data_IF_073724175316
#
_entry.id   IF_073724175316
#
_cell.length_a   1.000
_cell.length_b   1.000
_cell.length_c   1.000
_cell.angle_alpha   90.00
_cell.angle_beta   90.00
_cell.angle_gamma   90.00
#
_symmetry.space_group_name_H-M   'P 1'
#
loop_
_entity.id
_entity.type
_entity.pdbx_description
1 polymer ?
#
# COMPACT_ATOMS: atom_id res chain seq x y z
N UNK A 1 54.97 -60.05 19.53
CA UNK A 1 54.46 -59.24 20.59
C UNK A 1 54.46 -58.17 20.78
N UNK A 2 53.32 -57.37 19.98
CA UNK A 2 53.25 -55.92 19.73
C UNK A 2 53.02 -55.60 21.14
N UNK A 3 54.20 -54.80 21.42
CA UNK A 3 54.19 -53.93 22.93
C UNK A 3 52.80 -53.37 23.36
N UNK A 4 51.80 -53.39 24.80
CA UNK A 4 51.00 -53.00 24.73
C UNK A 4 51.49 -51.42 24.96
N UNK A 5 52.01 -51.26 25.52
CA UNK A 5 52.82 -49.44 25.45
C UNK A 5 52.34 -48.60 23.99
N UNK A 6 53.17 -49.19 23.05
CA UNK A 6 53.20 -48.54 21.62
C UNK A 6 51.48 -48.71 21.32
N UNK A 7 50.90 -49.96 21.98
CA UNK A 7 49.65 -50.03 21.15
C UNK A 7 48.11 -48.71 21.55
N UNK A 8 48.77 -48.63 22.94
CA UNK A 8 48.08 -47.66 23.77
C UNK A 8 48.42 -46.02 23.49
N UNK A 9 49.50 -46.05 23.08
CA UNK A 9 49.79 -44.53 22.62
C UNK A 9 49.59 -44.52 21.73
N UNK A 10 49.32 -45.10 20.16
CA UNK A 10 48.65 -45.02 19.18
C UNK A 10 47.69 -44.51 19.12
N UNK A 11 46.78 -45.32 20.33
CA UNK A 11 44.92 -45.44 20.51
C UNK A 11 45.21 -43.81 20.86
N UNK A 12 45.79 -43.24 22.14
CA UNK A 12 45.70 -42.00 22.16
C UNK A 12 46.06 -40.51 21.29
N UNK A 13 47.14 -41.31 20.67
CA UNK A 13 47.32 -40.07 19.21
C UNK A 13 45.99 -40.14 18.31
N UNK A 14 45.70 -41.08 17.87
CA UNK A 14 44.43 -41.55 17.03
C UNK A 14 43.04 -40.76 17.75
N UNK A 15 43.13 -40.86 19.19
CA UNK A 15 41.70 -40.02 19.73
C UNK A 15 42.09 -38.86 19.39
N UNK A 16 43.24 -38.21 20.07
CA UNK A 16 43.94 -36.60 19.87
C UNK A 16 43.78 -36.10 18.22
N UNK A 17 43.98 -36.87 17.37
CA UNK A 17 43.38 -36.16 16.12
C UNK A 17 42.40 -36.03 16.01
N UNK A 18 41.57 -37.16 15.95
CA UNK A 18 40.25 -37.31 15.78
C UNK A 18 39.31 -36.17 16.98
N UNK A 19 40.14 -35.24 17.78
CA UNK A 19 39.33 -34.40 18.66
C UNK A 19 39.71 -33.18 17.53
N UNK A 20 40.50 -33.07 16.73
CA UNK A 20 40.98 -31.69 16.47
C UNK A 20 39.75 -31.57 14.99
N UNK A 21 38.28 -32.50 15.02
CA UNK A 21 37.80 -31.98 13.67
C UNK A 21 36.18 -31.20 15.23
N UNK A 22 36.63 -30.40 15.94
CA UNK A 22 35.42 -29.63 16.20
C UNK A 22 35.29 -28.94 15.38
N UNK A 23 34.20 -28.81 15.08
CA UNK A 23 33.33 -27.93 14.15
C UNK A 23 33.03 -26.55 14.46
N UNK A 24 34.32 -26.06 13.94
CA UNK A 24 34.40 -24.85 13.91
C UNK A 24 33.39 -24.91 12.33
N UNK A 25 32.11 -24.49 12.90
CA UNK A 25 30.95 -23.54 11.64
C UNK A 25 31.76 -22.72 11.84
N UNK A 26 32.19 -22.24 10.38
CA UNK A 26 32.96 -20.35 10.24
C UNK A 26 31.44 -20.18 10.14
N UNK A 27 30.66 -19.57 10.94
CA UNK A 27 29.74 -18.37 10.97
C UNK A 27 30.69 -17.31 10.44
N UNK A 28 30.22 -17.02 8.81
CA UNK A 28 30.70 -15.91 8.43
C UNK A 28 29.27 -14.58 9.24
N UNK A 29 30.19 -14.47 10.23
CA UNK A 29 29.37 -13.50 11.45
C UNK A 29 29.06 -12.19 10.55
N UNK A 30 28.36 -11.74 10.45
CA UNK A 30 28.49 -10.35 10.76
C UNK A 30 29.04 -9.74 11.53
N UNK A 31 29.66 -8.73 10.91
CA UNK A 31 30.58 -7.69 11.60
C UNK A 31 29.94 -6.71 12.09
N UNK A 32 30.02 -5.92 13.16
CA UNK A 32 28.79 -5.35 13.81
C UNK A 32 29.30 -3.89 13.76
N UNK A 33 30.59 -3.92 13.01
CA UNK A 33 31.28 -2.35 12.33
C UNK A 33 30.90 -2.43 10.85
N UNK A 34 30.38 -3.35 10.19
CA UNK A 34 29.90 -3.61 9.12
C UNK A 34 30.87 -4.44 7.86
N UNK A 35 30.14 -5.05 6.57
CA UNK A 35 30.23 -5.98 5.92
C UNK A 35 31.12 -5.56 4.64
N UNK A 36 31.97 -5.92 3.89
CA UNK A 36 32.29 -5.48 2.81
C UNK A 36 31.38 -6.83 1.67
N UNK A 37 30.66 -6.31 0.83
CA UNK A 37 29.63 -7.11 0.18
C UNK A 37 30.01 -7.41 -1.34
N UNK A 38 29.98 -8.24 -1.92
CA UNK A 38 29.80 -8.40 -3.44
C UNK A 38 28.17 -8.49 -4.13
N UNK A 39 28.46 -8.48 -5.47
CA UNK A 39 27.03 -8.46 -5.69
C UNK A 39 25.90 -10.03 -5.47
N UNK A 40 26.89 -10.98 -4.49
CA UNK A 40 26.47 -12.25 -4.50
C UNK A 40 26.17 -12.45 -2.97
N UNK A 41 26.46 -11.64 -2.42
CA UNK A 41 25.97 -11.25 -0.78
C UNK A 41 24.69 -10.87 -0.33
N UNK A 42 24.49 -11.73 0.70
CA UNK A 42 23.42 -11.02 1.15
C UNK A 42 22.94 -10.87 2.57
N UNK A 43 21.75 -10.19 2.96
CA UNK A 43 21.29 -10.57 4.28
C UNK A 43 19.60 -11.25 4.52
N UNK A 44 19.92 -12.19 4.71
CA UNK A 44 18.57 -13.16 4.86
C UNK A 44 18.56 -14.59 4.92
N UNK A 45 17.54 -15.28 4.48
CA UNK A 45 17.62 -16.66 4.73
C UNK A 45 17.51 -17.31 3.25
N UNK A 46 18.60 -18.70 2.96
CA UNK A 46 18.03 -18.97 1.71
C UNK A 46 16.93 -20.72 1.54
N UNK A 47 16.40 -20.48 3.09
CA UNK A 47 15.19 -21.73 2.81
C UNK A 47 13.92 -20.95 3.23
N UNK A 48 12.90 -21.84 3.04
CA UNK A 48 11.42 -21.62 3.07
C UNK A 48 11.45 -20.68 4.76
N UNK A 49 11.92 -19.88 5.55
CA UNK A 49 11.62 -19.38 6.56
C UNK A 49 11.79 -17.99 6.46
N UNK A 50 10.89 -16.76 6.73
CA UNK A 50 11.05 -15.81 7.47
C UNK A 50 12.63 -15.14 7.36
N UNK A 51 12.88 -14.18 7.01
CA UNK A 51 13.66 -12.96 7.58
C UNK A 51 13.17 -11.76 8.31
N UNK A 52 13.61 -12.26 9.69
CA UNK A 52 13.22 -11.37 11.14
C UNK A 52 13.98 -10.94 11.54
N UNK A 53 13.90 -9.52 11.95
CA UNK A 53 14.37 -8.38 12.86
C UNK A 53 13.80 -8.16 13.98
N UNK A 54 14.79 -8.59 15.13
CA UNK A 54 13.96 -8.53 16.61
C UNK A 54 14.74 -7.33 17.52
N UNK A 55 14.45 -6.67 18.15
CA UNK A 55 14.80 -6.17 19.77
C UNK A 55 14.01 -6.32 20.72
N UNK A 56 15.03 -6.52 22.26
CA UNK A 56 14.70 -7.02 23.10
C UNK A 56 13.61 -8.57 23.15
N UNK A 57 13.83 -8.99 22.15
CA UNK A 57 13.32 -10.57 22.49
C UNK A 57 12.10 -10.36 21.30
N UNK A 58 11.66 -9.08 20.59
CA UNK A 58 10.36 -8.70 20.05
C UNK A 58 10.62 -8.41 19.06
N UNK A 59 9.86 -8.98 17.80
CA UNK A 59 9.50 -9.29 16.32
C UNK A 59 9.36 -7.65 15.82
N UNK A 60 9.91 -7.17 15.32
CA UNK A 60 9.35 -5.47 15.19
C UNK A 60 9.49 -5.55 13.10
N UNK A 61 10.04 -6.57 12.49
CA UNK A 61 10.14 -6.41 10.98
C UNK A 61 10.00 -8.04 10.49
N UNK A 62 9.64 -8.46 9.71
CA UNK A 62 9.65 -9.90 8.93
C UNK A 62 9.69 -9.38 7.30
N UNK A 63 10.83 -10.41 6.51
CA UNK A 63 10.38 -10.16 5.19
C UNK A 63 9.61 -12.07 5.36
N UNK A 64 8.51 -11.83 4.43
CA UNK A 64 8.07 -13.68 4.02
C UNK A 64 8.95 -14.10 3.18
N UNK A 65 8.82 -15.70 2.81
CA UNK A 65 9.25 -16.49 1.76
C UNK A 65 8.32 -15.75 0.28
N UNK A 66 7.33 -15.54 0.66
CA UNK A 66 7.11 -14.91 -0.91
C UNK A 66 7.17 -13.08 -1.01
N UNK A 67 8.23 -12.92 -0.38
CA UNK A 67 8.63 -11.53 -0.36
C UNK A 67 8.08 -10.53 0.08
N UNK A 68 6.83 -10.57 1.21
CA UNK A 68 6.02 -9.54 1.97
C UNK A 68 6.56 -9.10 3.02
N UNK A 69 6.73 -8.11 3.26
CA UNK A 69 7.36 -7.06 4.10
C UNK A 69 6.05 -7.04 5.60
N UNK A 70 6.72 -7.42 6.53
CA UNK A 70 5.70 -6.89 7.54
C UNK A 70 6.24 -6.21 8.65
N UNK A 71 5.62 -4.91 9.18
CA UNK A 71 6.29 -3.77 10.62
C UNK A 71 5.17 -4.58 11.20
N UNK A 72 5.58 -4.98 12.73
CA UNK A 72 4.81 -5.13 13.62
C UNK A 72 4.16 -6.00 13.69
N UNK A 73 3.87 -6.87 12.89
CA UNK A 73 2.60 -8.20 12.10
C UNK A 73 3.76 -9.00 11.42
N UNK A 74 3.41 -10.27 12.05
CA UNK A 74 3.73 -11.21 11.97
C UNK A 74 3.16 -12.53 10.56
N UNK A 75 1.84 -11.80 10.02
CA UNK A 75 1.11 -12.11 8.62
C UNK A 75 0.83 -11.24 8.06
N UNK A 76 1.78 -10.73 7.13
CA UNK A 76 1.63 -9.73 6.39
C UNK A 76 0.50 -9.83 4.85
N UNK A 77 -0.10 -8.90 4.91
CA UNK A 77 -1.17 -9.53 3.51
C UNK A 77 -1.19 -8.62 2.27
N UNK A 78 0.14 -7.94 2.36
CA UNK A 78 0.23 -6.94 1.32
C UNK A 78 1.44 -7.21 1.03
N UNK A 79 2.29 -6.53 0.07
CA UNK A 79 3.99 -6.61 0.07
C UNK A 79 4.96 -5.93 0.88
N UNK A 80 3.64 -4.65 1.33
CA UNK A 80 4.22 -3.99 2.75
C UNK A 80 2.88 -4.18 3.57
N UNK A 81 3.13 -4.42 4.80
CA UNK A 81 1.94 -4.36 5.81
C UNK A 81 2.53 -3.70 7.26
N UNK A 82 1.93 -3.00 7.31
CA UNK A 82 2.08 -2.01 8.93
C UNK A 82 1.23 -2.27 10.00
N UNK A 83 1.39 -2.82 10.66
CA UNK A 83 0.58 -2.82 11.61
C UNK A 83 0.70 -1.86 12.87
N UNK A 84 0.61 -0.28 12.39
CA UNK A 84 0.83 0.78 12.90
C UNK A 84 0.51 2.57 12.16
N UNK A 85 0.87 3.70 13.02
CA UNK A 85 1.01 4.36 12.33
C UNK A 85 2.26 4.42 11.02
N UNK A 86 1.91 5.50 9.74
CA UNK A 86 2.66 5.65 8.98
C UNK A 86 2.84 6.80 8.78
N UNK A 87 4.09 7.44 9.28
CA UNK A 87 4.61 9.27 9.36
C UNK A 87 5.55 9.49 8.12
N UNK A 88 5.16 10.06 7.49
CA UNK A 88 6.08 10.99 6.22
C UNK A 88 5.75 12.51 6.61
N UNK A 89 7.53 12.94 6.71
CA UNK A 89 7.83 14.39 6.90
C UNK A 89 7.43 14.94 5.01
N UNK A 90 7.88 14.33 3.82
CA UNK A 90 7.59 15.11 2.57
C UNK A 90 6.21 14.27 2.14
N UNK A 91 6.22 13.15 1.33
CA UNK A 91 4.94 12.57 0.70
C UNK A 91 5.13 10.88 0.58
N UNK A 92 4.15 10.26 0.53
CA UNK A 92 3.49 9.42 0.01
C UNK A 92 3.25 8.99 -1.49
N UNK A 93 4.03 8.66 -2.75
CA UNK A 93 3.73 8.69 -3.53
C UNK A 93 3.25 7.56 -4.38
N UNK A 94 1.84 7.29 -5.10
CA UNK A 94 0.92 6.36 -5.43
C UNK A 94 1.43 6.39 -7.23
N UNK A 95 2.09 5.97 -7.65
CA UNK A 95 2.77 5.24 -8.57
C UNK A 95 1.59 4.98 -9.93
N UNK A 96 1.69 5.72 -11.31
CA UNK A 96 1.20 5.42 -12.13
C UNK A 96 0.80 4.00 -12.45
N UNK A 97 -0.29 3.35 -12.50
CA UNK A 97 -0.69 1.70 -13.21
C UNK A 97 -1.15 2.20 -14.39
N UNK A 98 -0.14 1.55 -15.68
CA UNK A 98 0.24 2.07 -16.49
C UNK A 98 -0.82 1.72 -17.79
N UNK A 99 -2.03 0.57 -17.07
CA UNK A 99 -3.32 0.28 -17.57
C UNK A 99 -4.44 1.32 -17.33
N UNK A 100 -4.33 2.23 -16.17
CA UNK A 100 -5.59 2.55 -15.93
C UNK A 100 -5.79 4.20 -15.74
N UNK A 101 -5.86 4.71 -16.54
CA UNK A 101 -6.35 6.57 -16.33
C UNK A 101 -7.65 6.56 -15.50
N UNK A 102 -7.50 6.11 -14.61
CA UNK A 102 -8.60 6.23 -13.24
C UNK A 102 -8.59 7.63 -12.90
N UNK A 103 -7.76 8.67 -13.33
CA UNK A 103 -8.06 10.18 -12.85
C UNK A 103 -8.95 10.75 -13.61
N UNK A 104 -9.95 11.49 -12.80
CA UNK A 104 -11.54 11.20 -13.59
C UNK A 104 -11.29 12.81 -14.56
N UNK A 105 -10.36 13.30 -14.84
CA UNK A 105 -10.71 14.12 -15.87
C UNK A 105 -11.41 14.13 -16.99
N UNK A 106 -11.64 12.85 -17.55
CA UNK A 106 -12.80 12.44 -18.52
C UNK A 106 -14.07 12.77 -18.30
N UNK A 107 -14.36 12.95 -16.65
CA UNK A 107 -15.98 14.16 -16.66
C UNK A 107 -16.08 15.08 -17.67
N UNK A 108 -14.87 15.71 -17.95
CA UNK A 108 -15.29 17.26 -18.99
C UNK A 108 -15.40 16.98 -20.16
N UNK A 109 -15.15 15.37 -20.57
CA UNK A 109 -15.30 15.21 -22.13
C UNK A 109 -17.33 15.57 -22.37
N UNK A 110 -17.29 15.82 -24.17
CA UNK A 110 -18.38 16.25 -24.22
C UNK A 110 -19.33 15.07 -24.70
N UNK A 111 -18.87 14.00 -24.65
CA UNK A 111 -19.65 12.62 -24.26
C UNK A 111 -19.88 11.93 -23.06
N UNK A 112 -19.52 12.51 -22.06
CA UNK A 112 -19.35 12.14 -21.08
C UNK A 112 -21.30 12.09 -20.22
N UNK A 113 -21.75 10.95 -19.93
CA UNK A 113 -22.94 11.03 -19.76
C UNK A 113 -23.43 11.20 -18.23
N UNK A 114 -23.36 12.83 -18.26
CA UNK A 114 -23.99 13.12 -16.53
C UNK A 114 -25.10 12.42 -15.79
N UNK A 115 -25.38 12.22 -14.78
CA UNK A 115 -26.44 11.87 -14.26
C UNK A 115 -27.00 12.89 -13.89
N UNK A 116 -28.23 12.56 -14.17
CA UNK A 116 -29.25 13.97 -13.67
C UNK A 116 -29.02 13.91 -12.08
N UNK A 117 -29.30 15.29 -11.59
CA UNK A 117 -29.14 15.74 -9.82
C UNK A 117 -29.93 15.00 -9.36
N UNK A 118 -31.47 14.91 -9.34
CA UNK A 118 -32.46 14.62 -9.26
C UNK A 118 -31.84 13.02 -8.91
N UNK A 119 -32.11 12.05 -10.20
CA UNK A 119 -31.64 10.90 -9.50
C UNK A 119 -30.27 10.31 -8.77
N UNK A 120 -29.28 11.52 -8.82
CA UNK A 120 -28.17 11.58 -8.22
C UNK A 120 -28.30 11.25 -6.28
N UNK A 121 -28.86 12.58 -5.82
CA UNK A 121 -29.55 12.82 -4.66
C UNK A 121 -30.85 11.49 -4.10
N UNK A 122 -31.41 11.02 -5.20
CA UNK A 122 -31.59 9.98 -4.54
C UNK A 122 -31.16 9.07 -4.43
N UNK A 123 -30.14 8.10 -5.00
CA UNK A 123 -29.07 7.51 -4.98
C UNK A 123 -27.98 7.67 -3.65
N UNK A 124 -27.79 9.22 -3.47
CA UNK A 124 -27.18 9.24 -2.19
C UNK A 124 -27.95 8.96 -1.27
N UNK A 125 -29.60 8.99 -0.26
CA UNK A 125 -30.39 9.19 0.13
C UNK A 125 -30.40 7.79 0.58
N UNK A 126 -30.45 6.77 -0.71
CA UNK A 126 -30.86 5.51 -0.50
C UNK A 126 -29.25 4.55 -0.15
N UNK A 127 -28.39 5.38 -0.42
CA UNK A 127 -26.99 4.36 -0.41
C UNK A 127 -25.99 5.06 1.17
N UNK A 128 -26.65 5.85 1.81
CA UNK A 128 -26.22 6.69 2.43
C UNK A 128 -24.57 7.07 2.59
N UNK A 129 -24.19 7.68 1.52
CA UNK A 129 -22.34 7.88 1.00
C UNK A 129 -23.10 8.34 -0.46
N UNK A 130 -21.76 8.93 -0.75
CA UNK A 130 -21.30 9.29 -2.11
C UNK A 130 -21.31 8.64 -3.02
N UNK A 131 -21.77 8.78 -4.29
CA UNK A 131 -21.13 7.65 -5.54
C UNK A 131 -19.53 7.60 -5.31
N UNK A 132 -18.74 6.49 -5.94
CA UNK A 132 -17.58 6.39 -5.85
C UNK A 132 -16.83 6.58 -4.71
N UNK A 133 -17.75 6.15 -3.65
CA UNK A 133 -16.90 6.46 -1.90
C UNK A 133 -17.21 4.91 -1.06
N UNK A 134 -16.39 4.26 -0.50
CA UNK A 134 -16.81 3.23 -0.04
C UNK A 134 -17.71 3.53 1.25
N UNK A 135 -18.72 2.41 1.49
CA UNK A 135 -19.50 2.76 2.20
C UNK A 135 -18.77 2.53 3.67
N UNK A 136 -19.16 2.50 4.94
CA UNK A 136 -18.93 2.52 6.66
C UNK A 136 -18.62 0.85 6.60
N UNK A 137 -19.27 -0.18 5.78
CA UNK A 137 -18.98 -1.51 5.99
C UNK A 137 -18.06 -1.98 5.11
N UNK A 138 -17.97 -1.36 3.98
CA UNK A 138 -17.00 -1.72 3.17
C UNK A 138 -15.36 -0.85 3.62
N UNK A 139 -15.22 -0.09 4.65
CA UNK A 139 -13.76 0.65 5.12
C UNK A 139 -13.78 -0.74 6.47
N UNK A 140 -14.67 -0.68 6.90
CA UNK A 140 -14.73 -1.96 7.96
C UNK A 140 -14.01 -3.01 7.63
N UNK A 141 -14.80 -3.39 6.21
CA UNK A 141 -14.14 -5.22 6.18
C UNK A 141 -12.66 -5.14 5.70
N UNK A 142 -12.24 -4.09 4.28
CA UNK A 142 -11.35 -3.75 3.75
C UNK A 142 -10.49 -2.76 3.76
N UNK A 143 -10.70 -1.86 4.95
CA UNK A 143 -9.86 -0.68 4.93
C UNK A 143 -10.15 0.78 3.88
N UNK A 144 -9.54 1.64 4.04
CA UNK A 144 -9.66 2.84 3.26
C UNK A 144 -8.64 2.49 1.98
N UNK A 145 -9.19 2.88 0.97
CA UNK A 145 -8.20 2.61 -0.66
C UNK A 145 -8.32 3.98 -0.61
N UNK A 146 -7.39 4.73 -0.14
CA UNK A 146 -6.79 6.12 -0.31
C UNK A 146 -6.63 6.67 -1.91
N UNK A 147 -6.20 5.89 -2.86
CA UNK A 147 -5.98 5.96 -4.21
C UNK A 147 -7.64 6.31 -5.03
N UNK A 148 -8.18 5.33 -4.54
CA UNK A 148 -9.81 5.14 -5.17
C UNK A 148 -10.49 6.23 -4.63
N UNK A 149 -10.41 5.96 -3.10
CA UNK A 149 -11.37 7.19 -2.56
C UNK A 149 -10.65 8.83 -3.38
N UNK A 150 -9.54 9.37 -3.24
CA UNK A 150 -9.49 10.37 -4.04
C UNK A 150 -9.90 10.85 -5.27
N UNK A 151 -9.61 9.67 -6.08
CA UNK A 151 -10.29 9.55 -7.28
C UNK A 151 -12.01 9.99 -7.37
N UNK A 152 -12.73 8.77 -6.54
CA UNK A 152 -13.88 9.20 -6.63
C UNK A 152 -14.01 10.50 -5.93
N UNK A 153 -13.37 11.05 -5.15
CA UNK A 153 -13.85 12.59 -4.27
C UNK A 153 -13.55 13.30 -5.72
N UNK A 154 -12.54 13.62 -6.45
CA UNK A 154 -12.17 14.05 -7.72
C UNK A 154 -13.58 14.45 -8.56
N UNK A 155 -13.80 12.82 -9.00
CA UNK A 155 -14.94 12.21 -9.66
C UNK A 155 -16.17 13.45 -9.48
N UNK A 156 -16.65 13.37 -7.85
CA UNK A 156 -17.77 13.82 -7.68
C UNK A 156 -17.23 15.30 -7.44
N UNK A 157 -16.51 15.72 -6.83
CA UNK A 157 -16.25 17.37 -7.03
C UNK A 157 -16.80 17.97 -8.49
N UNK A 158 -15.63 17.09 -9.94
CA UNK A 158 -16.13 17.20 -11.31
C UNK A 158 -17.29 17.32 -11.98
N UNK A 159 -18.05 16.21 -11.08
CA UNK A 159 -19.43 16.47 -11.77
C UNK A 159 -20.12 17.69 -11.16
N UNK A 160 -19.82 18.05 -9.62
CA UNK A 160 -20.26 19.35 -9.47
C UNK A 160 -20.00 20.44 -9.73
N UNK A 161 -18.94 20.69 -10.45
CA UNK A 161 -18.95 21.65 -11.33
C UNK A 161 -19.73 21.83 -12.24
N UNK A 162 -20.28 20.70 -12.92
CA UNK A 162 -20.81 20.18 -14.62
C UNK A 162 -22.93 20.88 -13.30
N UNK A 163 -22.56 20.12 -12.74
CA UNK A 163 -23.81 20.80 -12.30
C UNK A 163 -23.92 22.64 -12.54
N UNK A 164 -23.30 22.64 -11.21
CA UNK A 164 -22.93 24.58 -10.99
C UNK A 164 -23.03 24.94 -12.55
N UNK A 165 -22.42 24.66 -13.69
CA UNK A 165 -22.15 25.36 -14.94
C UNK A 165 -24.00 25.33 -15.60
N UNK A 166 -24.62 23.95 -15.27
CA UNK A 166 -26.01 24.10 -15.90
C UNK A 166 -27.41 24.45 -15.13
N UNK A 167 -26.80 24.99 -13.80
CA UNK A 167 -27.37 26.06 -13.33
C UNK A 167 -27.08 27.38 -13.20
N UNK A 168 -26.03 27.91 -13.49
CA UNK A 168 -25.67 29.01 -14.45
C UNK A 168 -26.54 29.68 -15.16
N UNK A 169 -26.30 28.85 -15.83
CA UNK A 169 -26.78 28.77 -17.16
C UNK A 169 -28.70 28.84 -17.61
N UNK A 170 -29.19 28.14 -16.33
CA UNK A 170 -30.67 28.02 -16.37
C UNK A 170 -30.79 29.34 -15.27
N UNK A 171 -30.06 29.92 -14.86
CA UNK A 171 -30.21 31.44 -13.77
C UNK A 171 -30.06 32.65 -15.27
N UNK A 172 -29.04 32.55 -15.76
CA UNK A 172 -28.88 33.46 -17.13
C UNK A 172 -29.89 33.25 -17.82
N UNK A 173 -30.66 32.48 -17.98
CA UNK A 173 -32.33 31.99 -19.05
C UNK A 173 -33.16 32.98 -18.52
N UNK A 174 -33.25 32.74 -17.16
CA UNK A 174 -34.32 33.11 -16.05
C UNK A 174 -34.55 34.86 -15.98
N UNK A 175 -33.27 35.28 -15.55
CA UNK A 175 -32.48 36.58 -15.85
C UNK A 175 -33.01 37.41 -16.83
N UNK A 176 -33.01 36.60 -17.73
CA UNK A 176 -33.04 37.36 -19.33
C UNK A 176 -34.59 36.97 -19.65
N UNK A 177 -35.05 36.37 -19.31
CA UNK A 177 -36.56 35.90 -19.93
C UNK A 177 -37.50 36.82 -18.54
N UNK A 178 -37.04 37.07 -17.60
CA UNK A 178 -37.59 38.33 -16.35
C UNK A 178 -37.81 39.63 -16.87
N UNK A 179 -36.29 39.85 -17.64
CA UNK A 179 -35.90 41.30 -18.11
C UNK A 179 -36.98 41.66 -19.59
N UNK A 180 -36.99 40.63 -20.14
CA UNK A 180 -38.10 40.72 -21.49
C UNK A 180 -39.78 40.94 -20.91
N UNK A 181 -39.74 40.37 -19.41
CA UNK A 181 -41.15 40.17 -19.28
C UNK A 181 -41.03 41.74 -19.15
N UNK A 182 -40.58 42.04 -18.03
CA UNK A 182 -40.56 43.82 -17.60
C UNK A 182 -40.38 44.49 -18.06
N UNK A 183 -39.73 44.66 -19.51
CA UNK A 183 -40.02 45.48 -20.66
C UNK A 183 -41.30 45.83 -21.68
N UNK A 184 -42.32 44.33 -21.60
CA UNK A 184 -43.26 43.93 -21.94
C UNK A 184 -44.35 44.74 -20.82
N UNK A 185 -44.19 44.71 -19.96
CA UNK A 185 -45.22 45.21 -18.24
C UNK A 185 -45.20 46.76 -18.90
N UNK A 186 -44.04 47.23 -19.55
CA UNK A 186 -43.98 49.18 -18.95
C UNK A 186 -44.54 49.19 -20.56
N UNK A 187 -44.56 48.47 -21.50
CA UNK A 187 -44.73 48.79 -23.12
C UNK A 187 -46.44 48.93 -22.89
N UNK A 188 -47.06 47.89 -22.11
CA UNK A 188 -48.72 48.28 -21.69
C UNK A 188 -49.31 49.57 -21.17
#
# INVERSE_FOLDING_TARGET
MFNSKKFIFILVLFMMVNYQNCFAQQTKSWLTNGNIASSSDFIGTTNTQAFILKSNNNEWMRITPDGNVGISTTSPKYKLDVHGSIRATKEIIVEKIDSLDKWPDFVFNPDYNLQLFNTRLELIKSQKHLPYIPSKDEINSNGLQISETISGLVRNIEELYLYIEQMEKRIQLLEEENKQLKEKIKNQ
#
